data_IF_498664498567
#
_entry.id   IF_498664498567
#
_cell.length_a   1.000
_cell.length_b   1.000
_cell.length_c   1.000
_cell.angle_alpha   90.00
_cell.angle_beta   90.00
_cell.angle_gamma   90.00
#
_symmetry.space_group_name_H-M   'P 1'
#
loop_
_entity.id
_entity.type
_entity.pdbx_description
1 polymer ?
#
# COMPACT_ATOMS: atom_id res chain seq x y z
N UNK A 1 12.20 5.99 -1.33
CA UNK A 1 12.73 7.15 -0.37
C UNK A 1 11.00 7.96 0.21
N UNK A 2 11.03 8.26 1.51
CA UNK A 2 9.82 8.71 2.03
C UNK A 2 9.49 10.10 2.12
N UNK A 3 9.06 10.70 1.64
CA UNK A 3 8.15 12.50 2.13
C UNK A 3 8.29 12.69 3.41
N UNK A 4 9.33 13.99 3.89
CA UNK A 4 9.47 14.61 5.05
C UNK A 4 7.71 14.62 5.99
N UNK A 5 6.53 14.76 5.45
CA UNK A 5 4.88 14.01 5.76
C UNK A 5 4.66 12.89 6.04
N UNK A 6 5.57 11.74 5.56
CA UNK A 6 5.06 10.31 5.57
C UNK A 6 4.12 9.95 4.71
N UNK A 7 3.18 10.87 3.85
CA UNK A 7 2.32 10.88 3.13
C UNK A 7 2.61 10.23 1.86
N UNK A 8 4.27 10.35 1.62
CA UNK A 8 4.15 10.21 -0.04
C UNK A 8 5.54 9.02 -0.07
N UNK A 9 5.52 8.00 -0.96
CA UNK A 9 6.74 6.97 -0.98
C UNK A 9 6.93 6.87 -2.53
N UNK A 10 8.27 7.47 -2.51
CA UNK A 10 9.10 7.42 -4.15
C UNK A 10 9.81 6.11 -4.00
N UNK A 11 9.55 5.33 -5.08
CA UNK A 11 10.21 4.16 -5.57
C UNK A 11 11.34 4.65 -7.11
N UNK A 12 12.11 4.08 -7.08
CA UNK A 12 13.10 4.55 -8.17
C UNK A 12 13.70 3.51 -8.70
N UNK A 13 13.91 3.20 -10.09
CA UNK A 13 14.43 1.73 -10.97
C UNK A 13 15.82 2.07 -11.09
N UNK A 14 16.50 1.14 -11.58
CA UNK A 14 17.91 0.99 -12.20
C UNK A 14 17.41 1.50 -14.12
N UNK A 15 15.87 1.34 -14.12
CA UNK A 15 15.47 1.41 -15.56
C UNK A 15 15.59 3.28 -15.95
N UNK A 16 15.71 4.00 -14.72
CA UNK A 16 15.20 5.70 -14.33
C UNK A 16 13.78 5.87 -14.13
N UNK A 17 13.03 4.93 -14.22
CA UNK A 17 11.82 5.19 -13.89
C UNK A 17 11.69 5.80 -12.46
N UNK A 18 11.21 6.77 -12.04
CA UNK A 18 10.77 6.86 -10.79
C UNK A 18 9.17 7.27 -10.68
N UNK A 19 8.58 6.45 -9.80
CA UNK A 19 7.37 6.47 -8.94
C UNK A 19 6.89 6.56 -8.38
N UNK A 20 6.26 7.80 -7.99
CA UNK A 20 5.68 8.63 -6.60
C UNK A 20 4.42 7.89 -6.48
N UNK A 21 4.04 7.25 -4.72
CA UNK A 21 3.09 6.93 -4.59
C UNK A 21 2.25 7.70 -3.29
N UNK A 22 1.22 8.49 -3.45
CA UNK A 22 0.34 8.80 -2.41
C UNK A 22 0.11 7.72 -1.23
N UNK A 23 0.56 7.96 -0.10
CA UNK A 23 0.35 6.65 0.68
C UNK A 23 -0.05 7.44 1.84
N UNK A 24 -1.55 7.75 1.91
CA UNK A 24 -2.34 7.56 3.13
C UNK A 24 -2.49 6.64 3.86
N UNK A 25 -2.31 6.74 5.15
CA UNK A 25 -2.84 5.68 6.10
C UNK A 25 -4.06 5.75 6.78
N UNK A 26 -4.70 4.82 7.05
CA UNK A 26 -5.82 5.51 8.04
C UNK A 26 -5.07 4.77 9.33
N UNK A 27 -5.60 6.05 10.06
CA UNK A 27 -5.17 6.21 11.03
C UNK A 27 -5.49 5.09 11.93
N UNK A 28 -6.26 4.15 12.18
CA UNK A 28 -6.96 3.00 12.55
C UNK A 28 -7.02 1.76 11.76
N UNK A 29 -5.96 1.96 10.63
CA UNK A 29 -6.06 0.36 9.99
C UNK A 29 -4.83 -0.62 10.37
N UNK A 30 -5.32 -2.06 10.28
CA UNK A 30 -4.44 -3.04 11.13
C UNK A 30 -2.94 -2.79 10.81
N UNK A 31 -1.96 -2.23 11.78
CA UNK A 31 -0.35 -2.46 11.16
C UNK A 31 0.16 -4.01 10.70
N UNK A 32 -0.38 -4.98 10.84
CA UNK A 32 -0.54 -6.66 10.25
C UNK A 32 -0.77 -6.26 9.22
N UNK A 33 -1.39 -5.44 8.31
CA UNK A 33 -1.68 -5.26 7.23
C UNK A 33 -0.79 -4.44 6.09
N UNK A 34 0.33 -3.78 7.04
CA UNK A 34 1.02 -2.57 6.00
C UNK A 34 1.68 -2.93 5.09
N UNK A 35 2.29 -4.36 5.25
CA UNK A 35 3.03 -5.25 4.38
C UNK A 35 2.51 -5.43 3.19
N UNK A 36 1.32 -5.68 3.06
CA UNK A 36 0.61 -6.11 1.94
C UNK A 36 0.08 -4.62 1.18
N UNK A 37 -0.04 -3.61 2.29
CA UNK A 37 -0.21 -2.47 1.27
C UNK A 37 0.79 -1.98 0.46
N UNK A 38 1.49 -1.81 1.30
CA UNK A 38 3.09 -1.65 0.44
C UNK A 38 3.27 -2.13 -0.40
N UNK A 39 3.70 -3.74 -0.38
CA UNK A 39 3.23 -4.95 -1.76
C UNK A 39 2.48 -4.17 -2.90
N UNK A 40 1.22 -3.79 -2.72
CA UNK A 40 0.55 -3.86 -3.43
C UNK A 40 0.36 -2.19 -4.28
N UNK A 41 0.90 -1.48 -3.23
CA UNK A 41 1.17 0.03 -4.20
C UNK A 41 2.30 0.19 -5.16
N UNK A 42 3.52 -0.44 -4.14
CA UNK A 42 4.64 -0.86 -5.40
C UNK A 42 5.06 -1.60 -5.91
N UNK A 43 4.29 -2.32 -6.10
CA UNK A 43 3.97 -3.96 -7.10
C UNK A 43 5.27 -4.74 -6.77
N UNK A 44 6.33 -4.23 -5.63
CA UNK A 44 6.93 -5.51 -5.11
C UNK A 44 6.82 -5.84 -3.98
N UNK A 45 7.58 -7.06 -3.39
CA UNK A 45 7.89 -7.83 -2.31
C UNK A 45 8.79 -7.83 -1.84
N UNK A 46 9.10 -7.50 -0.41
CA UNK A 46 10.13 -7.38 0.33
C UNK A 46 10.24 -8.76 1.20
N UNK A 47 11.38 -9.05 1.23
CA UNK A 47 11.59 -10.13 2.54
C UNK A 47 11.77 -9.78 3.98
N UNK A 48 11.80 -10.39 5.00
CA UNK A 48 12.48 -10.34 6.16
C UNK A 48 13.96 -10.15 6.16
N UNK A 49 14.89 -10.19 4.95
CA UNK A 49 16.11 -9.99 4.76
C UNK A 49 16.53 -8.68 4.06
N UNK A 50 14.79 -7.75 3.66
CA UNK A 50 15.02 -6.58 3.17
C UNK A 50 15.41 -6.76 1.44
N UNK A 51 15.70 -8.09 1.42
CA UNK A 51 15.68 -8.31 -0.18
C UNK A 51 13.67 -7.89 -0.93
N UNK A 52 14.19 -6.75 -2.34
CA UNK A 52 13.13 -6.63 -3.11
C UNK A 52 12.64 -7.22 -4.34
N UNK A 53 11.67 -8.06 -4.70
CA UNK A 53 11.79 -8.63 -5.79
C UNK A 53 10.18 -7.99 -6.37
N UNK A 54 10.22 -7.78 -7.55
CA UNK A 54 9.11 -7.76 -8.42
C UNK A 54 8.41 -8.34 -8.57
N UNK A 55 6.69 -8.60 -8.33
CA UNK A 55 4.89 -9.16 -8.16
C UNK A 55 5.11 -9.53 -9.67
N UNK A 56 4.64 -10.70 -10.36
CA UNK A 56 4.15 -11.10 -10.88
C UNK A 56 3.13 -10.47 -11.17
N UNK A 57 2.64 -9.94 -12.12
CA UNK A 57 1.15 -9.38 -12.34
C UNK A 57 0.04 -10.38 -12.29
N UNK A 58 0.04 -11.51 -11.91
CA UNK A 58 -1.21 -12.30 -11.13
C UNK A 58 -1.14 -12.23 -9.80
N UNK A 59 0.29 -12.58 -9.49
CA UNK A 59 0.46 -12.56 -8.29
C UNK A 59 0.30 -10.93 -7.27
N UNK A 60 0.40 -10.08 -8.22
CA UNK A 60 -0.08 -8.39 -7.65
C UNK A 60 -1.85 -8.54 -7.75
N UNK A 61 -2.23 -9.14 -8.60
CA UNK A 61 -4.05 -9.14 -8.67
C UNK A 61 -4.30 -10.00 -7.43
N UNK A 62 -3.26 -10.85 -7.18
CA UNK A 62 -4.56 -11.41 -6.06
C UNK A 62 -4.34 -10.46 -4.62
N UNK A 63 -3.17 -9.96 -4.05
CA UNK A 63 -2.61 -9.38 -3.24
C UNK A 63 -3.71 -7.75 -3.59
N UNK A 64 -3.52 -7.37 -4.33
CA UNK A 64 -4.70 -5.99 -4.75
C UNK A 64 -6.40 -6.66 -4.54
N UNK A 65 -6.70 -7.81 -4.58
CA UNK A 65 -7.76 -8.28 -3.93
C UNK A 65 -8.29 -8.58 -3.08
N UNK A 66 -7.15 -8.90 -1.66
CA UNK A 66 -6.90 -9.44 -0.58
C UNK A 66 -7.26 -7.70 0.17
N UNK A 67 -5.95 -7.07 -0.40
CA UNK A 67 -6.20 -5.72 -0.12
C UNK A 67 -7.40 -4.82 0.27
N UNK A 68 -8.15 -4.99 -0.77
CA UNK A 68 -9.47 -4.58 -1.36
C UNK A 68 -10.76 -5.31 -0.11
N UNK A 69 -10.33 -6.02 0.03
CA UNK A 69 -11.70 -7.08 0.98
C UNK A 69 -11.21 -6.85 2.44
N UNK A 70 -10.06 -6.56 3.04
CA UNK A 70 -9.54 -6.37 3.94
C UNK A 70 -9.66 -4.53 4.61
N UNK A 71 -9.53 -3.77 3.10
CA UNK A 71 -9.90 -2.49 3.38
C UNK A 71 -11.09 -2.22 3.52
N UNK A 72 -12.30 -2.97 2.82
CA UNK A 72 -13.60 -2.90 2.74
C UNK A 72 -14.42 -3.16 3.96
N UNK A 73 -13.61 -4.28 4.61
CA UNK A 73 -14.37 -4.74 5.81
C UNK A 73 -13.85 -3.94 7.20
N UNK A 74 -12.92 -2.83 6.75
CA UNK A 74 -12.09 -2.32 8.07
C UNK A 74 -12.93 -0.94 7.69
N UNK A 75 -13.45 -0.36 6.25
CA UNK A 75 -14.23 0.77 5.77
C UNK A 75 -15.46 0.70 7.24
N UNK A 76 -16.49 -0.82 7.62
CA UNK A 76 -17.55 -0.46 8.26
C UNK A 76 -17.02 -0.26 9.15
N UNK A 77 -16.47 -0.86 10.16
CA UNK A 77 -15.85 -0.56 11.06
C UNK A 77 -15.03 0.68 11.95
N UNK A 78 -14.32 1.58 10.38
CA UNK A 78 -13.60 2.25 10.71
C UNK A 78 -14.13 3.66 11.78
N UNK A 79 -13.20 3.82 12.53
CA UNK A 79 -14.03 4.88 13.75
C UNK A 79 -13.85 6.45 13.34
N UNK A 80 -12.49 6.36 11.94
CA UNK A 80 -12.20 7.41 11.41
C UNK A 80 -12.14 7.92 10.11
N UNK A 81 -13.72 7.63 9.38
CA UNK A 81 -14.17 7.56 8.22
C UNK A 81 -13.67 8.68 7.51
N UNK A 82 -13.53 10.01 7.89
CA UNK A 82 -12.70 11.18 7.06
C UNK A 82 -11.82 10.85 6.50
N UNK A 83 -10.52 10.46 7.38
CA UNK A 83 -8.78 9.52 6.71
C UNK A 83 -9.02 8.85 6.00
N UNK A 84 -10.34 7.82 6.06
CA UNK A 84 -10.48 6.80 4.94
C UNK A 84 -10.02 6.59 3.65
N UNK A 85 -8.69 6.56 3.08
CA UNK A 85 -8.54 6.15 1.52
C UNK A 85 -9.42 5.46 0.54
N UNK A 86 -10.20 4.17 0.98
CA UNK A 86 -10.97 4.10 0.37
C UNK A 86 -11.91 4.58 0.17
N UNK A 87 -12.93 5.48 1.58
CA UNK A 87 -13.50 6.16 0.85
C UNK A 87 -13.27 7.28 0.31
N UNK A 88 -12.36 7.70 -0.02
CA UNK A 88 -11.57 9.10 -0.96
C UNK A 88 -11.47 8.70 -2.41
N UNK A 89 -11.62 7.46 -2.56
CA UNK A 89 -11.13 7.12 -3.81
C UNK A 89 -12.61 6.95 -4.76
N UNK A 90 -13.22 6.44 -4.06
CA UNK A 90 -14.89 5.70 -4.79
C UNK A 90 -15.60 6.65 -4.89
#
# INVERSE_FOLDING_TARGET
>A
MFSADESRILTWSDDGTARLWDFGVDYDFPVAHLPLQVEVMTGTAMNDFGAVKTLRAEEWKRKKEAYKQIAEAHAAECRYKKANLYLKGH
#
